data_IF_845691841534
#
_entry.id   IF_845691841534
#
_cell.length_a   1.000
_cell.length_b   1.000
_cell.length_c   1.000
_cell.angle_alpha   90.00
_cell.angle_beta   90.00
_cell.angle_gamma   90.00
#
_symmetry.space_group_name_H-M   'P 1'
#
loop_
_entity.id
_entity.type
_entity.pdbx_description
1 polymer ?
#
# COMPACT_ATOMS: atom_id res chain seq x y z
N UNK A 1 1.11 1.74 -9.42
CA UNK A 1 0.06 0.29 -9.13
C UNK A 1 -0.19 -0.78 -9.92
N UNK A 2 -0.68 -0.75 -11.24
CA UNK A 2 -0.44 -1.97 -12.31
C UNK A 2 0.77 -2.55 -12.54
N UNK A 3 1.94 -1.50 -12.90
CA UNK A 3 2.97 -1.73 -12.71
C UNK A 3 3.77 -2.52 -11.19
N UNK A 4 3.51 -2.09 -10.66
CA UNK A 4 3.78 -2.81 -9.04
C UNK A 4 3.28 -4.37 -8.97
N UNK A 5 1.60 -4.32 -9.38
CA UNK A 5 1.47 -5.52 -9.27
C UNK A 5 1.76 -6.58 -10.48
N UNK A 6 2.56 -6.13 -11.64
CA UNK A 6 3.20 -7.03 -12.94
C UNK A 6 4.35 -7.56 -11.79
N UNK A 7 5.59 -6.83 -10.87
CA UNK A 7 6.30 -6.58 -10.33
C UNK A 7 6.43 -7.88 -9.31
N UNK A 8 5.16 -7.47 -8.68
CA UNK A 8 4.92 -8.92 -7.26
C UNK A 8 4.22 -10.08 -8.19
N UNK A 9 3.37 -10.54 -8.66
CA UNK A 9 2.96 -11.38 -10.12
C UNK A 9 4.66 -12.11 -10.17
N UNK A 10 5.45 -11.26 -10.80
CA UNK A 10 6.89 -12.05 -11.15
C UNK A 10 7.79 -12.68 -10.48
N UNK A 11 7.60 -11.91 -9.58
CA UNK A 11 7.95 -12.71 -7.81
C UNK A 11 7.74 -13.81 -7.77
N UNK A 12 6.43 -14.12 -8.07
CA UNK A 12 5.80 -15.28 -7.59
C UNK A 12 6.18 -16.23 -8.55
N UNK A 13 6.10 -16.19 -9.79
CA UNK A 13 7.18 -17.03 -10.69
C UNK A 13 8.80 -17.49 -10.08
N UNK A 14 9.33 -16.43 -9.71
CA UNK A 14 10.89 -16.92 -9.24
C UNK A 14 10.84 -17.09 -7.87
N UNK A 15 9.63 -17.79 -6.83
CA UNK A 15 9.50 -18.20 -6.03
C UNK A 15 9.47 -19.40 -6.14
N UNK A 16 9.11 -19.76 -7.42
CA UNK A 16 8.42 -21.43 -8.08
C UNK A 16 9.95 -22.01 -8.50
N UNK A 17 10.74 -21.08 -9.05
CA UNK A 17 11.93 -21.31 -9.73
C UNK A 17 13.04 -22.45 -8.79
N UNK A 18 12.99 -23.59 -8.36
CA UNK A 18 13.76 -24.68 -7.83
C UNK A 18 15.23 -24.94 -8.32
N UNK A 19 16.43 -25.23 -7.63
CA UNK A 19 17.64 -25.65 -8.01
C UNK A 19 17.62 -26.82 -9.18
N UNK A 20 16.81 -27.40 -9.48
CA UNK A 20 16.64 -28.12 -11.05
C UNK A 20 16.83 -27.32 -12.10
N UNK A 21 16.20 -26.79 -12.09
CA UNK A 21 16.57 -25.80 -13.39
C UNK A 21 17.78 -24.40 -13.48
N UNK A 22 18.35 -24.21 -12.34
CA UNK A 22 19.13 -23.44 -12.25
C UNK A 22 20.31 -23.71 -11.44
N UNK A 23 21.71 -23.65 -11.98
CA UNK A 23 23.10 -23.79 -11.59
C UNK A 23 23.03 -23.53 -10.24
N UNK A 24 24.05 -24.19 -9.23
CA UNK A 24 24.39 -23.87 -7.63
C UNK A 24 24.68 -22.80 -7.65
N UNK A 25 25.53 -21.66 -8.87
CA UNK A 25 26.10 -20.27 -8.44
C UNK A 25 24.93 -19.70 -8.75
N UNK A 26 24.17 -19.72 -9.29
CA UNK A 26 23.00 -18.64 -9.58
C UNK A 26 22.20 -18.63 -8.84
N UNK A 27 21.78 -19.65 -8.17
CA UNK A 27 20.80 -20.37 -6.83
C UNK A 27 20.84 -18.42 -5.75
N UNK A 28 21.70 -18.29 -5.67
CA UNK A 28 21.59 -17.14 -4.85
C UNK A 28 21.37 -15.85 -5.12
N UNK A 29 21.92 -15.64 -6.71
CA UNK A 29 21.17 -14.28 -7.38
C UNK A 29 19.51 -14.42 -7.49
N UNK A 30 19.36 -15.68 -7.46
CA UNK A 30 17.65 -15.62 -7.55
C UNK A 30 16.86 -15.47 -6.27
N UNK A 31 17.62 -15.92 -5.17
CA UNK A 31 17.18 -15.48 -3.92
C UNK A 31 17.28 -14.03 -2.89
N UNK A 32 18.39 -13.76 -3.58
CA UNK A 32 18.09 -12.11 -3.72
C UNK A 32 17.15 -11.33 -4.45
N UNK A 33 16.38 -11.86 -6.13
CA UNK A 33 16.24 -11.07 -6.66
C UNK A 33 14.47 -11.08 -5.96
N UNK A 34 14.42 -12.52 -5.63
CA UNK A 34 12.96 -12.92 -4.99
C UNK A 34 12.60 -11.75 -3.63
N UNK A 35 13.62 -11.41 -2.99
CA UNK A 35 13.25 -10.96 -2.07
C UNK A 35 13.25 -9.15 -2.60
N UNK A 36 13.96 -8.62 -3.28
CA UNK A 36 13.49 -7.58 -3.99
C UNK A 36 12.69 -7.40 -4.88
N UNK A 37 12.48 -7.89 -5.90
CA UNK A 37 10.82 -7.92 -6.49
C UNK A 37 9.78 -7.97 -5.95
N UNK A 38 9.79 -8.86 -4.73
CA UNK A 38 8.58 -8.79 -3.88
C UNK A 38 8.17 -7.25 -3.20
N UNK A 39 9.73 -7.08 -2.62
CA UNK A 39 9.48 -5.77 -1.66
C UNK A 39 9.24 -4.71 -2.51
N UNK A 40 10.14 -4.34 -3.93
CA UNK A 40 10.06 -3.21 -4.22
C UNK A 40 8.12 -3.09 -5.06
N UNK A 41 7.90 -4.55 -5.79
CA UNK A 41 6.62 -4.42 -6.10
C UNK A 41 5.78 -4.25 -5.09
N UNK A 42 5.64 -4.89 -4.09
CA UNK A 42 4.79 -3.94 -2.82
C UNK A 42 4.34 -2.38 -2.87
N UNK A 43 5.62 -1.89 -2.89
CA UNK A 43 5.98 -0.74 -2.37
C UNK A 43 5.15 0.57 -3.92
N UNK A 44 5.63 -0.02 -4.98
CA UNK A 44 5.23 0.59 -5.93
C UNK A 44 3.50 0.41 -5.88
N UNK A 45 2.89 -0.78 -6.15
CA UNK A 45 1.60 -1.23 -5.45
C UNK A 45 0.65 -0.53 -4.87
N UNK A 46 1.21 -0.52 -3.28
CA UNK A 46 1.05 -0.08 -2.04
C UNK A 46 1.10 1.50 -2.28
N UNK A 47 2.13 2.55 -2.22
CA UNK A 47 2.32 3.62 -2.15
C UNK A 47 1.49 4.37 -3.42
N UNK A 48 1.25 3.50 -4.33
CA UNK A 48 0.15 4.11 -5.37
C UNK A 48 -1.33 3.93 -5.00
N UNK A 49 -1.51 3.36 -4.02
CA UNK A 49 -2.97 3.58 -3.65
C UNK A 49 -3.00 4.32 -2.56
N UNK A 50 -1.88 4.45 -1.44
CA UNK A 50 -1.62 5.22 -0.12
C UNK A 50 -1.77 6.98 -0.55
N UNK A 51 -0.97 7.72 -2.06
CA UNK A 51 -1.06 8.08 -2.56
C UNK A 51 -2.32 9.03 -3.32
N UNK A 52 -3.13 8.10 -3.34
CA UNK A 52 -4.58 8.52 -4.15
C UNK A 52 -5.30 8.67 -2.47
N UNK A 53 -5.51 7.95 -1.75
CA UNK A 53 -5.61 8.36 -0.04
C UNK A 53 -5.60 9.45 0.23
N UNK A 54 -3.92 9.77 0.07
CA UNK A 54 -3.45 10.95 0.96
C UNK A 54 -3.93 12.06 0.15
N UNK A 55 -3.97 12.17 -1.18
CA UNK A 55 -5.35 13.71 -1.82
C UNK A 55 -6.00 13.59 -1.35
N UNK A 56 -7.03 12.53 -1.48
CA UNK A 56 -8.31 12.69 -0.70
C UNK A 56 -8.69 13.52 0.48
N UNK A 57 -7.63 12.95 1.70
CA UNK A 57 -7.27 13.15 3.15
C UNK A 57 -7.01 14.45 2.64
N UNK A 58 -5.85 15.39 2.28
CA UNK A 58 -5.64 16.32 2.03
C UNK A 58 -7.01 17.84 1.87
N UNK A 59 -7.63 16.96 1.05
CA UNK A 59 -8.74 18.07 0.32
C UNK A 59 -10.00 18.31 1.25
N UNK A 60 -10.02 17.52 1.92
CA UNK A 60 -11.37 17.00 2.90
C UNK A 60 -10.81 17.97 3.91
N UNK A 61 -9.68 17.58 4.55
CA UNK A 61 -8.58 18.40 5.62
C UNK A 61 -8.74 19.96 5.46
N UNK A 62 -8.46 20.49 4.46
CA UNK A 62 -8.36 21.81 3.91
C UNK A 62 -9.67 22.29 3.65
N UNK A 63 -10.78 21.67 3.31
CA UNK A 63 -11.99 22.13 3.88
C UNK A 63 -12.85 22.28 4.76
N UNK A 64 -12.00 21.81 5.54
CA UNK A 64 -12.86 21.69 7.29
C UNK A 64 -11.67 22.96 7.72
N UNK A 65 -10.65 23.68 7.35
CA UNK A 65 -9.69 24.43 7.72
C UNK A 65 -10.21 26.29 7.19
N UNK A 66 -11.29 26.36 5.90
CA UNK A 66 -11.67 27.91 5.93
C UNK A 66 -13.41 27.67 6.72
N UNK A 67 -12.87 28.79 7.53
CA UNK A 67 -14.43 29.10 8.40
C UNK A 67 -14.20 30.75 7.52
N UNK A 68 -15.01 31.30 7.19
CA UNK A 68 -15.93 32.67 7.12
C UNK A 68 -15.33 33.01 8.86
N UNK A 69 -14.57 33.67 9.32
CA UNK A 69 -14.12 34.67 10.38
C UNK A 69 -13.81 33.73 11.75
N UNK A 70 -12.78 34.51 12.44
CA UNK A 70 -11.20 33.81 13.55
C UNK A 70 -12.44 33.15 14.39
N UNK A 71 -11.78 31.73 14.90
CA UNK A 71 -11.54 31.27 16.27
C UNK A 71 -10.06 30.79 16.19
N UNK A 72 -9.58 30.91 17.53
CA UNK A 72 -8.23 31.04 17.78
C UNK A 72 -8.20 29.28 18.32
N UNK A 73 -7.09 28.44 18.33
CA UNK A 73 -7.00 27.30 18.23
C UNK A 73 -6.79 26.94 19.11
N UNK A 74 -7.46 25.60 19.53
CA UNK A 74 -7.01 24.68 20.57
C UNK A 74 -5.72 23.68 19.81
N UNK A 75 -4.41 24.77 20.92
CA UNK A 75 -3.47 23.76 21.24
C UNK A 75 -3.69 21.99 21.23
N UNK A 76 -3.87 21.17 19.77
CA UNK A 76 -3.11 20.05 19.94
C UNK A 76 -2.09 19.75 20.88
N UNK A 77 -2.16 19.00 21.97
CA UNK A 77 -1.30 18.74 22.64
C UNK A 77 -0.28 17.69 22.49
N UNK A 78 0.71 17.46 21.91
CA UNK A 78 1.93 17.07 21.36
C UNK A 78 1.87 15.55 22.26
N UNK A 79 1.47 14.60 22.23
CA UNK A 79 2.09 13.70 22.77
C UNK A 79 3.33 12.79 22.64
N UNK A 80 4.28 13.42 23.22
CA UNK A 80 5.93 12.91 23.03
C UNK A 80 5.71 11.97 23.46
N UNK A 81 5.64 10.68 22.99
CA UNK A 81 6.08 9.18 23.23
C UNK A 81 7.16 9.64 23.61
N UNK A 82 7.25 9.19 24.70
CA UNK A 82 9.01 9.08 25.56
C UNK A 82 9.46 7.73 25.27
N UNK A 83 10.56 8.02 24.65
CA UNK A 83 11.85 6.27 23.79
C UNK A 83 12.07 5.59 25.23
N UNK A 84 11.33 4.90 25.65
CA UNK A 84 12.17 3.60 27.06
C UNK A 84 13.00 2.79 26.09
N UNK A 85 14.42 3.15 26.34
CA UNK A 85 15.41 2.32 26.06
C UNK A 85 15.55 0.76 25.76
N UNK A 86 15.00 0.04 24.84
CA UNK A 86 15.35 -1.13 24.48
C UNK A 86 16.54 -1.49 23.61
N UNK A 87 16.92 -2.22 24.39
CA UNK A 87 18.28 -2.27 24.42
C UNK A 87 18.87 -3.84 23.40
N UNK A 88 18.86 -3.99 22.16
CA UNK A 88 19.27 -5.17 21.23
C UNK A 88 20.16 -4.68 20.24
N UNK A 89 21.16 -5.08 20.59
CA UNK A 89 22.73 -4.95 19.81
C UNK A 89 22.82 -3.78 18.91
N UNK A 90 24.02 -2.87 19.06
CA UNK A 90 24.04 -1.06 18.28
C UNK A 90 25.66 -1.28 17.57
N UNK A 91 24.99 -0.90 16.36
CA UNK A 91 25.50 0.10 15.52
C UNK A 91 24.80 -0.96 13.96
N UNK A 92 25.09 -1.27 13.05
CA UNK A 92 23.84 -0.93 11.92
C UNK A 92 22.83 -1.18 11.65
N UNK A 93 21.49 -2.11 13.26
CA UNK A 93 20.43 -1.58 13.01
C UNK A 93 20.07 -0.50 13.49
N UNK A 94 20.82 0.09 14.59
CA UNK A 94 20.44 1.59 14.55
C UNK A 94 20.64 2.66 14.24
N UNK A 95 21.96 2.60 12.84
CA UNK A 95 22.00 3.47 11.86
C UNK A 95 21.06 2.80 11.03
N UNK A 96 20.69 1.94 10.67
CA UNK A 96 19.42 2.01 9.29
C UNK A 96 17.79 2.42 9.47
N UNK A 97 17.71 2.00 11.16
CA UNK A 97 16.38 2.57 12.14
C UNK A 97 16.53 3.98 11.66
N UNK A 98 17.71 4.74 12.50
CA UNK A 98 17.96 5.78 12.29
C UNK A 98 17.84 6.72 11.25
N UNK A 99 18.76 5.99 10.18
CA UNK A 99 18.27 6.93 9.12
C UNK A 99 17.20 6.56 7.98
N UNK A 100 15.94 5.55 8.43
CA UNK A 100 14.82 5.48 7.93
C UNK A 100 14.27 6.35 8.60
N UNK A 101 14.30 6.67 10.04
CA UNK A 101 13.48 7.72 11.05
C UNK A 101 13.94 9.10 10.13
N UNK A 102 15.44 9.26 10.03
CA UNK A 102 15.52 10.68 9.57
C UNK A 102 14.66 10.74 8.46
N UNK A 103 14.76 9.87 7.24
CA UNK A 103 14.23 10.26 6.29
C UNK A 103 12.30 9.86 6.27
N UNK A 104 12.29 9.40 7.49
CA UNK A 104 10.85 9.29 7.31
C UNK A 104 10.46 11.12 8.00
N UNK A 105 10.90 11.48 9.27
CA UNK A 105 10.69 12.87 10.15
C UNK A 105 11.00 13.83 8.97
N UNK A 106 12.06 13.74 7.78
CA UNK A 106 12.68 14.35 6.63
C UNK A 106 11.63 14.59 5.93
N UNK A 107 11.05 13.46 5.64
CA UNK A 107 9.83 13.43 5.04
C UNK A 107 8.65 14.18 5.30
N UNK A 108 8.26 14.14 6.76
CA UNK A 108 7.27 14.47 7.46
C UNK A 108 7.68 15.62 7.96
N UNK A 109 9.05 16.70 7.65
CA UNK A 109 9.69 18.28 7.93
C UNK A 109 9.16 18.64 6.64
N UNK A 110 9.57 17.48 5.24
CA UNK A 110 9.09 18.28 3.90
C UNK A 110 7.55 18.01 3.96
N UNK A 111 6.94 17.62 4.45
CA UNK A 111 5.01 17.92 4.56
C UNK A 111 4.77 18.86 5.12
N UNK A 112 5.86 19.11 6.17
CA UNK A 112 5.45 20.21 7.40
C UNK A 112 5.82 22.16 6.86
N UNK A 113 6.78 22.00 5.92
CA UNK A 113 8.14 23.25 5.54
C UNK A 113 7.65 23.84 4.61
N UNK A 114 6.73 23.48 3.97
CA UNK A 114 5.76 24.28 3.10
C UNK A 114 4.49 24.99 2.98
N UNK A 115 4.25 25.86 4.09
CA UNK A 115 3.39 26.62 3.86
C UNK A 115 4.13 28.13 4.06
N UNK A 116 4.29 28.18 2.76
CA UNK A 116 4.17 29.72 2.18
C UNK A 116 3.27 30.22 1.09
N UNK A 117 2.46 29.68 0.34
CA UNK A 117 2.14 29.59 -0.88
C UNK A 117 0.37 30.22 -0.64
N UNK A 118 0.44 31.79 -1.05
CA UNK A 118 -1.04 32.33 -0.88
C UNK A 118 -2.15 31.77 -1.80
N UNK A 119 -3.40 31.80 -1.52
CA UNK A 119 -4.14 30.79 -1.98
C UNK A 119 -4.87 31.43 -3.53
N UNK A 120 -4.32 30.34 -4.30
CA UNK A 120 -4.94 30.27 -5.13
C UNK A 120 -5.27 28.97 -5.63
N UNK A 121 -6.07 28.66 -6.47
CA UNK A 121 -6.76 27.22 -6.56
C UNK A 121 -5.89 26.39 -7.31
N UNK A 122 -5.36 25.60 -5.77
CA UNK A 122 -4.12 24.93 -6.05
C UNK A 122 -4.48 23.42 -6.92
N UNK A 123 -4.91 23.36 -8.16
CA UNK A 123 -4.57 21.83 -8.98
C UNK A 123 -3.50 21.03 -8.08
N UNK A 124 -3.64 19.85 -7.38
CA UNK A 124 -2.61 19.11 -6.73
C UNK A 124 -1.12 18.81 -7.97
N UNK A 125 -0.07 19.59 -7.76
CA UNK A 125 0.83 18.97 -9.07
C UNK A 125 1.19 17.63 -8.39
N UNK A 126 0.92 17.25 -9.70
CA UNK A 126 1.34 15.51 -9.90
C UNK A 126 2.94 15.10 -9.52
N UNK A 127 3.78 16.22 -9.36
CA UNK A 127 4.97 16.06 -9.04
C UNK A 127 5.09 15.18 -7.73
N UNK A 128 4.40 15.97 -6.62
CA UNK A 128 4.30 15.95 -5.14
C UNK A 128 4.16 14.45 -4.72
N UNK A 129 3.07 14.13 -5.51
CA UNK A 129 2.73 12.14 -5.43
C UNK A 129 3.61 11.44 -5.66
N UNK A 130 4.73 11.58 -6.54
CA UNK A 130 5.62 10.98 -7.30
C UNK A 130 6.87 10.89 -6.02
N UNK A 131 7.29 12.21 -5.59
CA UNK A 131 8.26 12.20 -4.55
C UNK A 131 7.78 11.87 -3.28
N UNK A 132 6.62 11.79 -3.32
CA UNK A 132 6.58 10.54 -1.84
C UNK A 132 6.73 9.09 -2.28
N UNK A 133 6.10 8.64 -3.16
CA UNK A 133 6.22 6.94 -3.90
C UNK A 133 7.71 6.44 -3.98
N UNK A 134 8.32 7.84 -4.32
CA UNK A 134 10.07 7.70 -5.10
C UNK A 134 10.40 7.35 -3.11
N UNK A 135 10.33 8.32 -2.43
CA UNK A 135 10.64 8.16 -0.92
C UNK A 135 10.49 6.74 -0.53
N UNK A 136 9.58 6.46 -0.21
CA UNK A 136 9.02 5.01 0.36
C UNK A 136 9.70 4.09 -0.44
N UNK A 137 9.96 4.09 -1.70
CA UNK A 137 10.59 3.08 -2.68
C UNK A 137 12.13 3.28 -2.04
N UNK A 138 12.59 4.40 -1.97
CA UNK A 138 14.38 4.68 -1.72
C UNK A 138 14.39 4.08 -0.49
N UNK A 139 13.50 3.79 0.67
CA UNK A 139 13.56 3.15 1.99
C UNK A 139 13.94 1.73 1.69
N UNK A 140 12.97 1.17 0.96
CA UNK A 140 13.38 -0.48 0.58
C UNK A 140 14.49 -0.58 -0.41
N UNK A 141 14.98 0.43 -1.00
CA UNK A 141 16.48 0.46 -1.70
C UNK A 141 17.58 0.15 -0.67
N UNK A 142 17.35 0.93 0.15
CA UNK A 142 18.37 0.97 1.25
C UNK A 142 18.15 -0.05 1.88
N UNK A 143 17.39 -0.56 2.83
CA UNK A 143 17.16 -1.24 3.14
C UNK A 143 17.69 -2.96 3.10
N UNK A 144 17.28 -2.95 1.53
CA UNK A 144 17.28 -4.34 0.80
C UNK A 144 19.04 -4.21 0.32
N UNK A 145 19.46 -3.22 -0.28
CA UNK A 145 21.20 -2.99 -0.81
C UNK A 145 21.64 -3.09 0.82
N UNK A 146 21.64 -2.44 2.14
CA UNK A 146 22.46 -3.38 3.47
C UNK A 146 21.63 -4.42 3.22
N UNK A 147 20.58 -5.25 3.07
CA UNK A 147 21.05 -6.26 3.43
C UNK A 147 21.82 -7.25 2.51
N UNK A 148 22.11 -7.08 1.06
CA UNK A 148 22.61 -7.70 0.38
C UNK A 148 24.21 -7.57 0.82
N UNK A 149 24.74 -6.36 1.02
CA UNK A 149 25.79 -6.19 1.54
C UNK A 149 26.84 -6.45 2.47
N UNK A 150 25.77 -7.35 3.51
CA UNK A 150 26.09 -7.04 4.41
C UNK A 150 26.25 -8.11 5.10
N UNK A 151 25.13 -9.09 5.02
CA UNK A 151 24.28 -10.68 4.93
C UNK A 151 23.71 -10.84 4.00
N UNK A 152 24.43 -11.19 2.98
CA UNK A 152 23.15 -11.61 1.22
C UNK A 152 22.83 -12.91 1.93
N UNK A 153 21.77 -13.00 1.20
CA UNK A 153 20.86 -14.34 1.19
C UNK A 153 22.19 -15.66 0.51
N UNK A 154 22.06 -16.46 1.12
CA UNK A 154 22.90 -17.79 0.90
C UNK A 154 22.39 -19.11 0.39
N UNK A 155 22.32 -19.65 -0.38
CA UNK A 155 21.62 -21.31 -0.34
C UNK A 155 22.24 -21.99 0.58
N UNK A 156 21.43 -22.44 1.34
CA UNK A 156 21.64 -23.38 2.35
C UNK A 156 21.07 -24.88 2.32
N UNK A 157 21.64 -25.76 2.37
CA UNK A 157 21.09 -26.97 2.06
C UNK A 157 20.98 -28.04 3.77
N UNK A 158 19.76 -27.94 3.85
CA UNK A 158 18.86 -28.40 4.99
C UNK A 158 19.01 -30.54 4.89
N UNK A 159 20.01 -31.17 5.40
CA UNK A 159 19.88 -32.71 5.03
C UNK A 159 19.14 -33.18 6.16
N UNK A 160 18.05 -34.17 5.46
CA UNK A 160 17.30 -34.94 6.89
C UNK A 160 17.91 -36.48 6.74
N UNK A 161 16.97 -37.06 7.73
CA UNK A 161 17.24 -38.26 8.30
C UNK A 161 17.10 -39.02 6.86
N UNK A 162 18.12 -40.26 6.84
CA UNK A 162 17.72 -41.28 6.04
C UNK A 162 16.32 -42.00 6.14
N UNK A 163 15.86 -41.91 4.68
CA UNK A 163 14.84 -43.02 4.50
C UNK A 163 14.88 -43.82 3.53
N UNK A 164 14.26 -45.03 4.01
CA UNK A 164 14.25 -46.30 3.05
C UNK A 164 13.36 -45.97 2.04
N UNK A 165 14.13 -47.03 0.91
CA UNK A 165 13.55 -46.84 -0.42
C UNK A 165 11.92 -47.21 -0.64
N UNK A 166 11.11 -46.70 -1.48
CA UNK A 166 10.17 -47.07 -1.80
C UNK A 166 9.94 -48.52 -2.05
N UNK A 167 10.87 -48.83 -3.45
CA UNK A 167 11.17 -50.79 -3.79
C UNK A 167 11.83 -51.31 -2.58
N UNK A 168 11.61 -52.51 -2.09
CA UNK A 168 12.08 -53.34 -1.35
C UNK A 168 13.19 -54.04 -1.73
N UNK A 169 13.87 -54.00 -2.83
CA UNK A 169 14.57 -54.89 -3.78
C UNK A 169 15.94 -53.86 -3.52
N UNK A 170 16.25 -53.12 -3.39
CA UNK A 170 17.06 -51.69 -3.25
C UNK A 170 17.75 -51.91 -2.17
N UNK A 171 19.08 -51.89 -1.71
CA UNK A 171 20.30 -52.29 -0.87
C UNK A 171 20.41 -50.60 -0.36
N UNK A 172 19.65 -49.54 -1.06
CA UNK A 172 20.21 -48.43 -0.72
C UNK A 172 19.15 -47.58 0.57
N UNK A 173 19.99 -46.68 1.08
CA UNK A 173 19.29 -45.62 1.61
C UNK A 173 19.38 -44.44 1.48
N UNK A 174 17.75 -43.48 1.01
CA UNK A 174 18.04 -42.13 0.41
C UNK A 174 18.17 -41.10 1.61
N UNK A 175 19.16 -39.99 1.69
CA UNK A 175 19.17 -39.03 1.91
C UNK A 175 18.43 -37.88 1.61
N UNK A 176 17.21 -37.20 1.73
CA UNK A 176 16.84 -35.95 1.58
C UNK A 176 17.27 -34.76 2.00
N UNK A 177 17.46 -33.78 0.42
CA UNK A 177 17.89 -32.38 0.80
C UNK A 177 17.09 -31.44 0.78
N UNK A 178 16.95 -30.43 1.64
CA UNK A 178 15.76 -29.07 0.66
C UNK A 178 16.90 -27.84 1.11
N UNK A 179 16.88 -27.26 -0.34
CA UNK A 179 17.33 -25.93 -0.75
C UNK A 179 16.53 -24.66 -0.38
N UNK A 180 16.89 -24.20 0.88
CA UNK A 180 16.42 -22.90 0.78
C UNK A 180 17.33 -21.68 1.18
N UNK A 181 16.95 -20.84 0.87
CA UNK A 181 17.69 -19.21 0.61
C UNK A 181 17.81 -18.41 2.68
N UNK A 182 18.55 -18.69 2.99
CA UNK A 182 18.98 -17.86 4.37
C UNK A 182 20.40 -17.39 4.31
N UNK A 183 20.29 -16.68 5.38
CA UNK A 183 21.19 -15.09 5.85
C UNK A 183 21.55 -15.78 7.26
N UNK A 184 22.86 -15.20 7.41
CA UNK A 184 23.09 -15.30 9.24
C UNK A 184 22.17 -14.84 10.02
N UNK A 185 21.62 -13.30 9.89
CA UNK A 185 20.52 -13.36 10.50
C UNK A 185 19.51 -12.67 9.86
N UNK A 186 19.10 -13.76 9.40
CA UNK A 186 18.24 -13.81 8.54
C UNK A 186 16.26 -13.15 9.73
N UNK A 187 16.38 -13.91 10.78
CA UNK A 187 15.35 -13.31 11.62
C UNK A 187 15.00 -11.78 11.77
N UNK A 188 16.60 -11.07 12.34
CA UNK A 188 16.99 -9.98 12.58
C UNK A 188 16.34 -9.05 10.94
N UNK A 189 16.59 -9.55 9.75
CA UNK A 189 15.98 -8.78 8.18
C UNK A 189 14.74 -8.27 8.47
N UNK A 190 14.49 -9.85 8.50
CA UNK A 190 13.02 -10.03 8.15
C UNK A 190 11.99 -9.56 8.63
N UNK A 191 12.73 -9.20 10.05
CA UNK A 191 11.77 -8.60 11.00
C UNK A 191 12.07 -7.05 10.84
N UNK A 192 13.12 -6.62 10.95
CA UNK A 192 13.22 -5.14 9.94
C UNK A 192 12.74 -4.53 8.85
N UNK A 193 12.29 -5.49 8.03
CA UNK A 193 11.37 -5.31 6.47
C UNK A 193 10.24 -5.39 6.80
N UNK A 194 9.53 -6.67 7.28
CA UNK A 194 8.18 -6.69 8.06
C UNK A 194 7.76 -5.79 9.05
N UNK A 195 8.78 -4.96 9.73
CA UNK A 195 8.12 -4.07 11.12
C UNK A 195 7.82 -3.18 10.01
N UNK A 196 9.05 -2.71 9.35
CA UNK A 196 8.96 -1.00 8.59
C UNK A 196 7.79 -1.58 7.50
N UNK A 197 7.76 -2.34 6.83
CA UNK A 197 6.42 -2.74 6.04
C UNK A 197 4.36 -2.21 6.81
N UNK A 198 4.90 -3.03 8.22
CA UNK A 198 3.62 -3.08 9.07
C UNK A 198 3.09 -1.68 9.53
N UNK A 199 4.05 -1.25 9.76
CA UNK A 199 4.11 0.27 10.12
C UNK A 199 3.93 0.99 9.11
N UNK A 200 3.98 1.20 7.62
CA UNK A 200 3.04 1.83 6.41
C UNK A 200 1.73 1.01 6.58
N UNK A 201 1.85 -0.12 6.23
CA UNK A 201 0.34 -0.77 6.51
C UNK A 201 -0.95 0.27 7.57
N UNK A 202 -0.32 0.05 8.82
CA UNK A 202 -1.05 0.77 10.07
C UNK A 202 -1.28 2.01 9.21
N UNK A 203 -0.15 3.39 8.66
CA UNK A 203 -0.28 4.52 8.35
C UNK A 203 -1.65 4.80 7.49
N UNK A 204 -1.59 3.97 6.04
CA UNK A 204 -2.41 3.55 5.14
C UNK A 204 -3.86 3.69 5.44
N UNK A 205 -3.76 2.69 6.78
CA UNK A 205 -5.07 2.12 7.07
C UNK A 205 -5.93 3.25 7.70
N UNK A 206 -4.95 3.88 8.98
CA UNK A 206 -5.18 5.28 9.75
C UNK A 206 -5.73 6.17 8.41
N UNK A 207 -5.55 6.36 7.71
CA UNK A 207 -5.86 7.20 6.34
C UNK A 207 -7.29 6.58 5.55
N UNK A 208 -7.12 5.64 4.82
CA UNK A 208 -8.26 4.80 4.50
C UNK A 208 -9.68 5.26 5.63
N UNK A 209 -9.32 5.17 6.79
CA UNK A 209 -9.95 5.03 7.85
C UNK A 209 -11.25 6.81 7.88
N UNK A 210 -9.66 7.58 8.11
CA UNK A 210 -10.27 8.90 8.00
C UNK A 210 -11.29 9.34 6.97
N UNK A 211 -10.29 9.06 5.96
CA UNK A 211 -11.08 8.93 4.05
C UNK A 211 -12.39 8.46 4.20
N UNK A 212 -12.88 7.72 4.80
CA UNK A 212 -14.06 6.49 4.87
C UNK A 212 -15.53 7.96 5.41
N UNK A 213 -15.21 8.59 5.98
CA UNK A 213 -16.40 9.36 7.08
C UNK A 213 -16.98 10.70 5.42
N UNK A 214 -16.06 10.85 4.56
CA UNK A 214 -16.48 12.20 3.86
C UNK A 214 -17.36 11.29 2.74
N UNK A 215 -18.84 11.46 3.07
CA UNK A 215 -19.92 10.98 1.97
C UNK A 215 -20.08 12.44 0.84
N UNK A 216 -19.21 12.31 -0.25
CA UNK A 216 -19.19 13.78 -0.93
C UNK A 216 -19.57 12.43 -2.59
N UNK A 217 -20.26 12.85 -3.26
CA UNK A 217 -20.78 12.15 -4.66
C UNK A 217 -19.46 11.42 -5.90
N UNK A 218 -18.81 12.93 -5.52
CA UNK A 218 -17.55 13.20 -6.72
C UNK A 218 -16.77 12.11 -6.02
N UNK A 219 -16.82 11.36 -4.54
CA UNK A 219 -15.67 10.37 -4.46
C UNK A 219 -15.79 9.05 -3.97
N UNK A 220 -16.71 8.41 -4.81
CA UNK A 220 -17.00 7.27 -4.83
C UNK A 220 -15.72 6.31 -5.33
N UNK A 221 -14.46 6.86 -6.54
CA UNK A 221 -13.77 5.82 -6.79
C UNK A 221 -12.77 6.12 -5.68
N UNK A 222 -12.86 6.71 -4.35
CA UNK A 222 -11.74 6.98 -3.36
C UNK A 222 -12.40 5.64 -2.44
N UNK A 223 -13.66 5.52 -2.18
CA UNK A 223 -13.96 4.71 -1.54
C UNK A 223 -13.76 3.03 -1.55
N UNK A 224 -13.91 3.04 -3.27
CA UNK A 224 -13.12 1.80 -3.72
C UNK A 224 -11.69 1.72 -3.44
N UNK A 225 -10.66 2.72 -3.24
CA UNK A 225 -9.17 2.07 -3.03
C UNK A 225 -8.93 2.68 -1.55
N UNK A 226 -10.08 3.06 -0.69
CA UNK A 226 -9.93 2.88 1.33
C UNK A 226 -10.27 1.19 1.09
N UNK A 227 -11.33 0.80 0.19
CA UNK A 227 -11.88 -0.66 0.32
C UNK A 227 -10.51 -1.76 -0.06
N UNK A 228 -9.93 -1.17 -1.03
CA UNK A 228 -8.70 -2.27 -1.61
C UNK A 228 -7.59 -1.59 -0.80
N UNK A 229 -7.08 -0.73 0.16
CA UNK A 229 -6.26 -1.06 1.33
C UNK A 229 -6.53 -1.67 2.39
N UNK A 230 -7.96 -1.75 3.03
CA UNK A 230 -8.36 -3.01 4.20
C UNK A 230 -7.65 -4.58 3.70
N UNK A 231 -8.43 -4.61 2.17
CA UNK A 231 -8.11 -5.96 1.76
C UNK A 231 -6.32 -6.10 1.75
N UNK A 232 -5.64 -5.44 1.36
CA UNK A 232 -4.04 -5.51 1.38
C UNK A 232 -4.02 -5.86 2.82
N UNK A 233 -4.07 -4.94 3.78
CA UNK A 233 -3.93 -5.07 4.99
C UNK A 233 -4.12 -6.05 5.36
N UNK A 234 -5.37 -6.64 5.56
CA UNK A 234 -5.95 -7.89 6.10
C UNK A 234 -5.14 -9.40 5.65
N UNK A 235 -4.69 -9.04 4.46
CA UNK A 235 -3.91 -10.17 3.97
C UNK A 235 -2.95 -10.69 4.34
N UNK A 236 -2.08 -9.33 3.89
CA UNK A 236 -0.67 -8.93 4.18
C UNK A 236 -0.47 -9.57 6.22
N UNK A 237 -1.26 -9.02 6.82
CA UNK A 237 -1.26 -9.69 8.37
C UNK A 237 -1.52 -10.63 8.68
N UNK A 238 -2.31 -11.66 7.49
CA UNK A 238 -2.60 -13.09 7.92
C UNK A 238 -0.85 -13.99 7.55
N UNK A 239 -1.03 -13.18 5.90
CA UNK A 239 0.35 -13.73 5.73
C UNK A 239 1.34 -13.89 6.10
N UNK A 240 1.72 -13.26 7.05
CA UNK A 240 3.29 -12.83 7.40
C UNK A 240 3.26 -13.98 8.55
N UNK A 241 2.36 -13.67 9.63
CA UNK A 241 2.67 -15.15 10.24
C UNK A 241 2.98 -15.90 9.87
N UNK A 242 1.41 -16.44 9.34
CA UNK A 242 1.47 -17.57 8.61
C UNK A 242 3.03 -18.33 7.82
N UNK A 243 2.91 -17.70 7.16
CA UNK A 243 4.29 -17.53 6.37
C UNK A 243 5.58 -17.99 7.13
N UNK A 244 5.34 -17.07 8.29
CA UNK A 244 6.92 -16.95 9.18
C UNK A 244 6.81 -18.96 9.79
N UNK A 245 5.69 -19.04 9.80
CA UNK A 245 4.73 -20.65 10.87
C UNK A 245 5.67 -21.98 10.18
N UNK A 246 5.30 -21.98 8.51
CA UNK A 246 4.86 -22.92 7.65
C UNK A 246 6.36 -22.60 6.85
N UNK A 247 7.62 -22.08 7.32
CA UNK A 247 8.60 -21.54 6.37
C UNK A 247 9.77 -22.39 6.41
N UNK A 248 9.68 -23.59 7.15
CA UNK A 248 10.12 -24.97 7.04
C UNK A 248 9.88 -26.16 5.62
N UNK A 249 8.49 -25.86 5.61
CA UNK A 249 7.72 -26.29 4.36
C UNK A 249 7.88 -25.82 3.49
N UNK A 250 8.64 -26.00 2.81
CA UNK A 250 8.81 -25.35 0.88
C UNK A 250 7.65 -25.32 0.26
N UNK A 251 7.28 -26.28 -0.16
CA UNK A 251 6.12 -26.49 -0.51
C UNK A 251 4.58 -26.12 -0.38
N UNK A 252 4.22 -25.80 0.88
CA UNK A 252 3.24 -25.71 1.70
C UNK A 252 3.77 -24.08 1.56
N UNK A 253 4.68 -23.44 2.63
CA UNK A 253 4.88 -21.94 1.74
C UNK A 253 4.79 -21.47 0.38
N UNK A 254 5.05 -22.20 -0.48
CA UNK A 254 5.65 -21.73 -1.56
C UNK A 254 3.69 -21.24 -2.02
N UNK A 255 2.88 -22.40 -2.13
CA UNK A 255 1.79 -22.35 -2.70
C UNK A 255 0.47 -21.40 -1.69
N UNK A 256 1.18 -21.71 -0.34
CA UNK A 256 0.26 -20.27 0.28
C UNK A 256 0.65 -18.89 0.09
N UNK A 257 2.45 -18.70 -0.09
CA UNK A 257 2.64 -17.36 -0.46
C UNK A 257 2.11 -16.41 -1.90
N UNK A 258 2.44 -17.72 -2.73
CA UNK A 258 1.78 -17.16 -4.20
C UNK A 258 0.06 -17.31 -4.15
N UNK A 259 -0.58 -18.06 -3.49
CA UNK A 259 -2.07 -17.67 -3.53
C UNK A 259 -2.76 -16.64 -2.69
N UNK A 260 -1.53 -16.26 -1.52
CA UNK A 260 -2.29 -15.03 -0.99
C UNK A 260 -2.13 -13.82 -1.93
N UNK A 261 -0.40 -13.60 -2.35
CA UNK A 261 0.04 -12.72 -3.37
C UNK A 261 -1.25 -12.50 -4.44
N UNK A 262 -1.21 -13.67 -5.38
CA UNK A 262 -2.22 -13.63 -6.73
C UNK A 262 -3.93 -13.00 -6.28
N UNK A 263 -4.20 -13.75 -4.88
CA UNK A 263 -5.60 -13.50 -4.69
C UNK A 263 -5.36 -11.50 -4.05
N UNK A 264 -4.67 -11.43 -3.33
CA UNK A 264 -4.46 -10.06 -3.03
C UNK A 264 -4.27 -9.06 -4.13
N UNK A 265 -3.28 -9.44 -5.07
CA UNK A 265 -3.31 -8.57 -6.32
C UNK A 265 -5.03 -8.61 -7.43
N UNK A 266 -5.63 -10.02 -7.41
CA UNK A 266 -6.74 -9.95 -8.13
C UNK A 266 -7.80 -8.99 -7.41
N UNK A 267 -8.17 -8.75 -6.09
CA UNK A 267 -9.03 -8.67 -5.42
C UNK A 267 -9.10 -6.81 -5.49
N UNK A 268 -7.56 -6.34 -5.63
CA UNK A 268 -7.09 -4.98 -5.32
C UNK A 268 -7.50 -4.34 -7.32
N UNK A 269 -7.14 -5.16 -7.97
CA UNK A 269 -7.54 -5.19 -9.20
C UNK A 269 -9.12 -4.40 -9.94
N UNK A 270 -9.38 -6.09 -9.23
CA UNK A 270 -10.99 -5.95 -9.43
C UNK A 270 -11.53 -4.63 -8.68
N UNK A 271 -11.00 -4.26 -7.43
CA UNK A 271 -12.28 -3.45 -6.47
C UNK A 271 -11.93 -2.26 -7.31
N UNK A 272 -10.57 -1.71 -7.76
CA UNK A 272 -10.18 -0.78 -8.53
C UNK A 272 -10.47 -0.41 -9.85
N UNK A 273 -10.63 -1.41 -10.57
CA UNK A 273 -11.06 -1.12 -11.85
C UNK A 273 -12.71 -1.68 -12.63
N UNK A 274 -13.29 -2.53 -11.42
CA UNK A 274 -14.86 -2.70 -12.14
C UNK A 274 -15.55 -1.42 -11.88
N UNK A 275 -15.50 -0.67 -11.44
CA UNK A 275 -16.60 0.69 -11.16
C UNK A 275 -16.19 1.20 -12.05
N UNK A 276 -14.98 1.20 -12.76
CA UNK A 276 -14.76 2.32 -13.89
C UNK A 276 -14.84 1.68 -15.11
N UNK A 277 -14.67 0.39 -15.56
CA UNK A 277 -14.86 -0.23 -16.45
C UNK A 277 -16.90 -0.16 -16.85
N UNK A 278 -17.28 -0.80 -15.73
CA UNK A 278 -18.90 -0.83 -15.18
C UNK A 278 -19.20 0.46 -15.90
N UNK A 279 -18.52 1.66 -15.26
CA UNK A 279 -19.54 2.77 -15.71
C UNK A 279 -19.05 3.58 -17.23
N UNK A 280 -17.77 3.05 -17.50
CA UNK A 280 -17.33 3.43 -19.07
C UNK A 280 -18.36 2.03 -19.91
N UNK A 281 -19.18 1.46 -19.58
CA UNK A 281 -19.44 -0.03 -20.37
C UNK A 281 -21.01 1.22 -20.59
N UNK A 282 -21.70 1.26 -19.40
CA UNK A 282 -22.91 1.92 -19.06
C UNK A 282 -22.55 3.71 -19.59
N UNK A 283 -21.54 4.34 -19.60
CA UNK A 283 -21.74 5.65 -20.50
C UNK A 283 -21.49 4.89 -22.02
N UNK A 284 -21.12 4.07 -22.26
CA UNK A 284 -20.34 4.08 -24.27
C UNK A 284 -22.43 3.12 -24.66
N UNK A 285 -22.60 2.19 -23.43
CA UNK A 285 -24.44 2.02 -23.81
C UNK A 285 -25.30 2.91 -24.02
N UNK A 286 -25.29 3.98 -23.23
CA UNK A 286 -26.00 5.32 -22.86
C UNK A 286 -25.94 6.37 -24.47
N UNK A 287 -24.79 5.97 -24.71
CA UNK A 287 -24.36 6.60 -26.26
C UNK A 287 -24.74 6.04 -26.99
N UNK A 288 -24.55 4.95 -27.23
CA UNK A 288 -25.37 4.01 -28.59
C UNK A 288 -26.56 4.14 -28.76
N UNK A 289 -27.23 4.16 -26.86
CA UNK A 289 -28.99 4.03 -27.00
C UNK A 289 -29.47 5.55 -27.57
N UNK A 290 -28.66 6.61 -27.71
CA UNK A 290 -29.13 8.27 -27.78
C UNK A 290 -28.83 8.38 -29.64
N UNK A 291 -28.71 7.16 -30.29
CA UNK A 291 -28.40 7.85 -31.79
C UNK A 291 -29.71 7.13 -32.54
N UNK A 292 -30.00 7.34 -33.31
CA UNK A 292 -31.51 8.32 -33.63
C UNK A 292 -32.57 8.15 -33.97
N UNK A 293 -33.16 7.86 -32.86
CA UNK A 293 -34.89 8.08 -32.88
C UNK A 293 -35.46 8.65 -31.58
N UNK A 294 -36.05 9.40 -31.26
CA UNK A 294 -36.60 10.18 -30.74
C UNK A 294 -35.96 10.55 -29.09
N UNK A 295 -35.24 11.87 -29.02
CA UNK A 295 -36.38 12.53 -28.51
C UNK A 295 -35.42 14.11 -27.84
N UNK A 296 -36.09 15.32 -28.09
CA UNK A 296 -36.11 16.30 -26.94
C UNK A 296 -34.99 16.02 -26.51
N UNK A 297 -34.08 17.61 -26.47
CA UNK A 297 -33.08 17.64 -25.01
C UNK A 297 -33.65 17.73 -23.65
N UNK A 298 -32.94 16.97 -22.98
CA UNK A 298 -33.43 17.08 -21.49
C UNK A 298 -32.22 17.30 -21.26
N UNK A 299 -31.80 17.95 -20.29
CA UNK A 299 -30.55 18.16 -20.23
C UNK A 299 -30.32 17.54 -18.43
N UNK A 300 -31.05 16.93 -18.11
CA UNK A 300 -30.84 15.82 -16.96
C UNK A 300 -30.61 14.92 -16.94
N UNK A 301 -28.80 14.61 -16.65
CA UNK A 301 -28.45 13.18 -16.82
C UNK A 301 -27.13 13.61 -15.76
N UNK A 302 -26.84 14.12 -14.53
CA UNK A 302 -25.79 13.72 -13.94
C UNK A 302 -26.05 13.60 -12.17
N UNK A 303 -27.18 14.16 -11.84
CA UNK A 303 -27.36 14.05 -10.07
C UNK A 303 -28.42 13.17 -9.74
N UNK A 304 -28.18 12.67 -8.52
CA UNK A 304 -29.72 11.87 -8.46
C UNK A 304 -30.35 12.74 -7.67
N UNK A 305 -31.83 12.46 -8.07
CA UNK A 305 -33.21 13.43 -7.23
C UNK A 305 -32.44 13.81 -5.59
N UNK A 306 -31.76 12.53 -5.11
CA UNK A 306 -31.69 12.55 -3.60
C UNK A 306 -30.56 13.94 -3.44
N UNK A 307 -29.56 13.85 -4.42
CA UNK A 307 -28.44 14.73 -4.15
C UNK A 307 -28.80 16.50 -4.68
N UNK A 308 -30.06 16.30 -6.18
CA UNK A 308 -30.53 17.42 -6.55
C UNK A 308 -31.08 18.21 -5.26
N UNK A 309 -32.11 17.78 -4.11
CA UNK A 309 -32.57 17.84 -3.18
C UNK A 309 -31.68 17.91 -1.80
N UNK A 310 -30.35 17.26 -1.47
CA UNK A 310 -29.50 17.67 -0.49
C UNK A 310 -28.72 18.98 -1.19
N UNK A 311 -28.47 19.31 -2.14
CA UNK A 311 -27.32 20.50 -2.80
C UNK A 311 -28.55 21.68 -2.24
N UNK A 312 -29.63 21.23 -3.12
CA UNK A 312 -30.74 22.72 -2.68
C UNK A 312 -30.88 23.03 -1.17
N UNK A 313 -30.84 21.83 -0.65
CA UNK A 313 -30.81 22.24 1.00
C UNK A 313 -29.88 22.83 1.66
N UNK A 314 -28.30 22.38 0.95
CA UNK A 314 -27.70 23.34 1.39
C UNK A 314 -27.25 24.94 1.02
N UNK A 315 -27.91 24.89 -0.03
CA UNK A 315 -28.09 26.37 -0.99
C UNK A 315 -28.73 27.33 0.36
N UNK A 316 -29.85 26.79 0.62
CA UNK A 316 -30.86 27.38 1.08
C UNK A 316 -30.45 27.65 2.42
N UNK A 317 -29.88 26.82 3.65
CA UNK A 317 -28.80 27.13 4.69
C UNK A 317 -28.27 28.06 4.54
N UNK A 318 -26.97 28.26 3.22
CA UNK A 318 -26.32 28.99 3.25
C UNK A 318 -26.77 30.96 3.09
N UNK A 319 -28.22 30.12 1.99
CA UNK A 319 -28.33 31.82 2.10
C UNK A 319 -29.20 32.47 3.50
N UNK A 320 -29.53 31.81 4.20
CA UNK A 320 -30.37 31.50 5.32
C UNK A 320 -29.07 32.22 6.56
N UNK A 321 -28.03 31.55 6.38
CA UNK A 321 -27.00 31.95 7.24
C UNK A 321 -26.16 33.34 6.63
N UNK A 322 -26.10 34.05 5.93
CA UNK A 322 -25.95 35.05 5.37
C UNK A 322 -26.57 36.00 5.72
N UNK A 323 -28.24 35.79 5.38
CA UNK A 323 -28.99 36.56 5.84
C UNK A 323 -28.52 36.85 7.72
N UNK A 324 -28.41 36.30 8.36
CA UNK A 324 -28.11 36.06 9.71
C UNK A 324 -26.85 36.99 10.32
N UNK A 325 -25.98 36.87 8.94
CA UNK A 325 -24.24 37.22 9.31
C UNK A 325 -25.06 39.34 8.86
N UNK A 326 -25.50 39.23 8.06
CA UNK A 326 -26.08 40.43 7.23
C UNK A 326 -27.11 41.56 8.89
N UNK A 327 -27.88 40.43 9.06
CA UNK A 327 -28.32 40.80 10.43
C UNK A 327 -27.21 41.63 11.94
N UNK A 328 -26.55 40.31 12.13
CA UNK A 328 -25.29 40.72 12.56
C UNK A 328 -24.49 42.06 12.43
N UNK A 329 -24.41 42.15 11.66
CA UNK A 329 -23.12 43.34 10.74
C UNK A 329 -24.12 44.53 10.96
N UNK A 330 -25.30 44.79 11.49
CA UNK A 330 -25.84 46.05 11.39
C UNK A 330 -26.74 46.15 12.73
#
# INVERSE_FOLDING_TARGET
MLFGVIICLISVILLGIDGRFVSSDEYPKICQARAWLLSTGFTLAYGAMFSKVWRVHRFTTKAKTDPKTPSSPPASKRCFLSHNNISISQNTVVIVTKLSSLIITGFYLQLGARENQTMSEARVEPWKLYTMVTGLLSVDLIILTAWQIIDPLQRILETFPLEDPISTTDDIKIRPELEHCESSQNSVWLGLVYGYKGLILVFGLFLAYETRSIKVKQINDSRYVGMSIYNVVVLCLITAPVGMVIASQQDASFVFVALAVIFCCFLSMLLIFVPKVGRHEFSVLRILRTTPAESKYNPDSGISKEDEERYQKLVTENEELERLIAQCNR
#
